data_IF_291596321527
#
_entry.id   IF_291596321527
#
_cell.length_a   1.000
_cell.length_b   1.000
_cell.length_c   1.000
_cell.angle_alpha   90.00
_cell.angle_beta   90.00
_cell.angle_gamma   90.00
#
_symmetry.space_group_name_H-M   'P 1'
#
loop_
_entity.id
_entity.type
_entity.pdbx_description
1 polymer ?
#
# COMPACT_ATOMS: atom_id res chain seq x y z
N UNK A 1 -11.86 -18.10 17.82
CA UNK A 1 -12.18 -18.05 16.31
C UNK A 1 -13.73 -17.41 15.91
N UNK A 2 -14.25 -16.23 15.91
CA UNK A 2 -14.91 -15.61 15.14
C UNK A 2 -14.65 -14.89 14.13
N UNK A 3 -14.22 -14.88 13.18
CA UNK A 3 -13.78 -13.70 12.80
C UNK A 3 -14.30 -14.36 10.78
N UNK A 4 -14.19 -15.55 10.49
CA UNK A 4 -14.61 -15.28 8.73
C UNK A 4 -15.80 -16.12 8.79
N UNK A 5 -17.06 -15.56 8.18
CA UNK A 5 -18.09 -16.30 7.83
C UNK A 5 -17.86 -15.70 6.52
N UNK A 6 -18.35 -17.30 5.87
CA UNK A 6 -18.99 -17.15 4.80
C UNK A 6 -19.63 -16.05 4.05
N UNK A 7 -19.68 -15.66 2.73
CA UNK A 7 -20.32 -14.96 1.76
C UNK A 7 -21.32 -15.54 1.60
N UNK A 8 -22.81 -15.69 2.54
CA UNK A 8 -24.07 -16.21 1.28
C UNK A 8 -24.47 -14.67 0.65
N UNK A 9 -25.07 -15.83 -0.68
CA UNK A 9 -25.15 -15.06 -1.59
C UNK A 9 -26.36 -14.89 -1.33
N UNK A 10 -26.86 -13.36 -1.18
CA UNK A 10 -28.47 -12.87 -1.50
C UNK A 10 -28.26 -11.72 -1.27
N UNK A 11 -28.69 -11.29 -3.26
CA UNK A 11 -29.11 -10.45 -3.71
C UNK A 11 -30.52 -9.73 -3.08
N UNK A 12 -30.29 -8.33 -1.99
CA UNK A 12 -31.15 -7.46 -1.13
C UNK A 12 -31.63 -6.42 -2.47
N UNK A 13 -32.78 -6.69 -2.82
CA UNK A 13 -33.50 -5.28 -3.06
C UNK A 13 -33.45 -4.52 -2.39
N UNK A 14 -32.95 -3.12 -2.48
CA UNK A 14 -33.07 -1.52 -2.15
C UNK A 14 -34.71 -1.15 -2.41
N UNK A 15 -35.80 -1.10 -1.26
CA UNK A 15 -36.56 -0.49 -1.45
C UNK A 15 -36.12 0.38 -0.75
N UNK A 16 -36.88 2.04 -1.83
CA UNK A 16 -36.89 2.89 -1.46
C UNK A 16 -38.12 3.50 -0.13
N UNK A 17 -37.67 3.09 1.08
CA UNK A 17 -38.57 4.38 1.80
C UNK A 17 -38.02 5.53 2.07
N UNK A 18 -39.01 6.34 2.07
CA UNK A 18 -39.09 7.33 2.11
C UNK A 18 -39.17 7.69 4.12
N UNK A 19 -37.86 8.14 4.54
CA UNK A 19 -38.21 8.44 5.91
C UNK A 19 -38.97 10.00 6.01
N UNK A 20 -39.45 9.91 7.07
CA UNK A 20 -40.33 11.07 7.56
C UNK A 20 -40.02 12.47 7.97
N UNK A 21 -39.96 13.68 7.34
CA UNK A 21 -39.55 14.72 7.57
C UNK A 21 -40.26 15.06 8.78
N UNK A 22 -39.51 15.73 10.20
CA UNK A 22 -39.88 15.82 11.50
C UNK A 22 -39.36 15.74 12.99
N UNK A 23 -38.25 16.08 12.88
CA UNK A 23 -37.67 16.46 14.34
C UNK A 23 -37.96 17.90 14.49
N UNK A 24 -38.47 18.24 15.70
CA UNK A 24 -38.81 19.93 15.52
C UNK A 24 -37.28 20.35 16.62
N UNK A 25 -36.49 20.89 15.82
CA UNK A 25 -35.04 21.76 16.61
C UNK A 25 -36.03 22.74 17.49
N UNK A 26 -35.62 22.83 18.81
CA UNK A 26 -36.05 23.88 19.57
C UNK A 26 -35.46 25.54 18.96
N UNK A 27 -36.59 26.28 18.95
CA UNK A 27 -35.77 28.24 18.54
C UNK A 27 -34.85 28.31 19.29
N UNK A 28 -33.59 28.38 19.00
CA UNK A 28 -32.84 28.99 19.47
C UNK A 28 -31.21 28.68 18.85
N UNK A 29 -31.34 28.30 18.38
CA UNK A 29 -30.03 27.97 16.45
C UNK A 29 -30.57 28.65 14.93
N UNK A 30 -29.83 29.79 14.73
CA UNK A 30 -29.95 30.13 13.42
C UNK A 30 -29.09 28.85 12.67
N UNK A 31 -29.74 28.82 11.55
CA UNK A 31 -29.25 27.03 10.80
C UNK A 31 -29.21 28.20 9.14
N UNK A 32 -28.24 27.54 8.65
CA UNK A 32 -27.53 28.30 7.37
C UNK A 32 -27.62 27.22 6.58
N UNK A 33 -28.15 27.14 5.31
CA UNK A 33 -28.01 25.69 4.25
C UNK A 33 -26.71 26.90 3.29
N UNK A 34 -25.75 26.04 2.92
CA UNK A 34 -24.45 26.89 1.97
C UNK A 34 -24.53 25.85 0.83
N UNK A 35 -24.77 24.64 1.31
CA UNK A 35 -24.69 23.93 0.12
C UNK A 35 -25.80 22.65 0.55
N UNK A 36 -26.17 21.80 -0.71
CA UNK A 36 -27.73 20.65 -0.61
C UNK A 36 -26.61 19.71 0.58
N UNK A 37 -25.76 19.46 0.83
CA UNK A 37 -25.27 18.81 1.45
C UNK A 37 -24.44 19.17 3.26
N UNK A 38 -24.81 20.21 3.23
CA UNK A 38 -23.62 21.20 4.43
C UNK A 38 -25.05 21.80 5.15
N UNK A 39 -25.44 21.26 6.73
CA UNK A 39 -25.91 22.24 7.97
C UNK A 39 -24.86 22.80 8.95
N UNK A 40 -25.07 24.50 9.07
CA UNK A 40 -24.32 24.87 9.51
C UNK A 40 -25.28 25.49 10.44
N UNK A 41 -25.04 25.07 12.24
CA UNK A 41 -25.79 25.34 13.35
C UNK A 41 -24.98 26.17 14.21
N UNK A 42 -25.68 27.25 14.50
CA UNK A 42 -25.08 28.08 15.87
C UNK A 42 -25.49 28.02 17.05
N UNK A 43 -24.89 27.90 18.27
CA UNK A 43 -25.67 27.29 19.55
C UNK A 43 -25.02 28.59 20.39
N UNK A 44 -26.25 29.34 21.04
CA UNK A 44 -26.38 30.57 21.75
C UNK A 44 -25.55 30.61 23.07
N UNK A 45 -24.11 30.85 23.26
CA UNK A 45 -23.62 30.80 24.93
C UNK A 45 -22.17 30.47 24.17
N UNK A 46 -21.76 29.25 23.49
CA UNK A 46 -20.47 29.04 22.74
C UNK A 46 -20.14 29.83 21.56
N UNK A 47 -19.01 30.29 21.13
CA UNK A 47 -18.63 31.10 19.88
C UNK A 47 -17.95 29.50 18.56
N UNK A 48 -18.72 28.54 18.68
CA UNK A 48 -18.08 27.00 18.08
C UNK A 48 -19.11 26.93 16.85
N UNK A 49 -18.84 26.83 15.80
CA UNK A 49 -19.71 26.64 14.46
C UNK A 49 -19.49 25.07 14.37
N UNK A 50 -20.94 24.36 14.12
CA UNK A 50 -20.87 22.78 13.82
C UNK A 50 -21.24 22.66 12.77
N UNK A 51 -20.27 21.77 11.94
CA UNK A 51 -20.51 21.52 10.51
C UNK A 51 -21.32 19.98 10.80
N UNK A 52 -22.24 19.70 9.95
CA UNK A 52 -22.93 18.45 9.57
C UNK A 52 -22.91 18.09 8.51
N UNK A 53 -21.66 17.32 8.00
CA UNK A 53 -21.98 16.25 6.86
C UNK A 53 -22.64 15.01 6.88
N UNK A 54 -23.64 15.04 5.71
CA UNK A 54 -24.65 13.83 5.62
C UNK A 54 -24.62 12.77 5.15
N UNK A 55 -22.62 12.75 5.02
CA UNK A 55 -22.47 11.43 4.01
C UNK A 55 -21.35 10.44 4.88
N UNK A 56 -20.74 10.94 6.14
CA UNK A 56 -20.57 10.13 7.06
C UNK A 56 -20.57 10.14 8.87
N UNK A 57 -21.12 8.93 8.86
CA UNK A 57 -21.74 9.34 10.39
C UNK A 57 -20.94 9.21 11.76
N UNK A 58 -19.54 9.91 11.70
CA UNK A 58 -18.23 9.74 12.35
C UNK A 58 -17.81 10.77 12.74
N UNK A 59 -17.84 11.88 11.94
CA UNK A 59 -16.58 13.07 12.33
C UNK A 59 -17.53 14.61 12.64
N UNK A 60 -17.48 14.89 13.47
CA UNK A 60 -17.66 16.42 14.13
C UNK A 60 -16.50 17.42 14.16
N UNK A 61 -16.83 18.52 13.00
CA UNK A 61 -15.85 19.13 13.11
C UNK A 61 -16.31 20.12 14.02
N UNK A 62 -15.07 20.55 14.66
CA UNK A 62 -15.34 22.06 16.03
C UNK A 62 -14.57 23.07 14.63
N UNK A 63 -15.63 24.39 14.31
CA UNK A 63 -14.22 25.60 13.97
C UNK A 63 -14.18 26.41 15.33
N UNK A 64 -13.36 26.42 15.96
CA UNK A 64 -13.30 27.69 16.62
C UNK A 64 -12.79 29.04 15.92
N UNK A 65 -13.42 30.49 16.23
CA UNK A 65 -13.58 31.42 15.75
C UNK A 65 -12.71 32.25 16.47
N UNK A 66 -11.85 32.93 16.62
CA UNK A 66 -11.26 33.51 17.27
C UNK A 66 -11.28 35.30 16.50
N UNK A 67 -11.85 36.24 17.41
CA UNK A 67 -11.89 37.55 17.30
C UNK A 67 -11.56 38.95 16.57
N UNK A 68 -10.59 38.02 15.35
CA UNK A 68 -10.05 38.30 14.12
C UNK A 68 -10.69 37.37 12.79
N UNK A 69 -11.56 37.44 12.81
CA UNK A 69 -11.83 36.57 11.37
C UNK A 69 -11.26 35.66 10.91
N UNK A 70 -10.39 35.10 11.74
CA UNK A 70 -8.98 34.04 11.35
C UNK A 70 -9.48 32.64 11.88
N UNK A 71 -10.31 31.80 10.89
CA UNK A 71 -10.60 30.64 11.18
C UNK A 71 -9.75 29.73 11.14
N UNK A 72 -9.41 29.17 12.48
CA UNK A 72 -8.69 28.05 12.53
C UNK A 72 -9.19 27.19 12.32
N UNK A 73 -8.24 25.93 10.87
CA UNK A 73 -9.15 24.53 11.11
C UNK A 73 -8.70 23.61 11.88
N UNK A 74 -8.78 23.42 13.50
CA UNK A 74 -8.71 22.47 14.28
C UNK A 74 -9.57 21.65 13.67
N UNK A 75 -9.64 20.73 12.92
CA UNK A 75 -10.02 19.20 12.60
C UNK A 75 -9.31 18.18 13.12
N UNK A 76 -9.99 18.00 14.69
CA UNK A 76 -9.63 16.72 15.33
C UNK A 76 -9.89 15.78 14.73
N UNK A 77 -9.46 15.16 13.59
CA UNK A 77 -9.32 13.95 13.29
C UNK A 77 -9.25 13.13 13.72
N UNK A 78 -10.13 12.16 14.68
CA UNK A 78 -9.57 10.47 15.72
C UNK A 78 -8.47 10.03 15.08
N UNK A 79 -6.95 9.97 15.50
CA UNK A 79 -6.36 9.34 15.13
C UNK A 79 -6.26 8.02 15.37
N UNK A 80 -5.95 6.73 14.56
CA UNK A 80 -5.49 5.29 15.02
C UNK A 80 -4.83 4.77 15.56
N UNK A 81 -4.00 4.15 16.45
CA UNK A 81 -2.57 4.26 17.45
C UNK A 81 -2.05 2.75 16.49
N UNK A 82 -0.91 3.10 16.49
CA UNK A 82 -0.04 2.63 15.12
C UNK A 82 1.08 1.81 16.25
N UNK A 83 1.32 0.32 15.81
CA UNK A 83 2.83 -0.13 16.93
C UNK A 83 3.17 -0.60 15.03
N UNK A 84 4.97 0.06 15.49
CA UNK A 84 5.52 -1.13 14.39
C UNK A 84 6.28 -2.13 14.58
N UNK A 85 6.55 -3.46 13.94
CA UNK A 85 7.08 -4.48 14.59
C UNK A 85 8.69 -4.62 13.23
N UNK A 86 9.73 -4.93 13.52
CA UNK A 86 10.95 -4.93 13.04
C UNK A 86 11.10 -3.25 12.38
N UNK A 87 11.20 -2.39 13.00
CA UNK A 87 11.98 -1.08 12.70
C UNK A 87 12.99 -0.81 12.39
N UNK A 88 14.15 -2.08 13.16
CA UNK A 88 15.31 -2.12 12.60
C UNK A 88 15.53 -2.23 11.44
N UNK A 89 14.54 -2.55 10.77
CA UNK A 89 14.92 -2.78 9.17
C UNK A 89 14.64 -1.66 7.71
N UNK A 90 15.27 -1.92 7.05
CA UNK A 90 14.78 -0.73 5.94
C UNK A 90 13.26 0.07 5.49
N UNK A 91 12.70 -1.18 5.45
CA UNK A 91 11.14 -0.97 5.45
C UNK A 91 10.76 -0.30 6.42
N UNK A 92 10.87 -1.01 8.08
CA UNK A 92 10.33 -0.40 9.24
C UNK A 92 10.61 0.87 9.43
N UNK A 93 12.12 1.35 8.84
CA UNK A 93 12.45 2.64 9.06
C UNK A 93 11.44 3.92 7.88
N UNK A 94 11.39 3.51 7.14
CA UNK A 94 10.43 3.97 5.99
C UNK A 94 9.26 3.98 6.55
N UNK A 95 8.36 3.02 7.18
CA UNK A 95 6.72 2.95 7.97
C UNK A 95 7.02 3.68 9.10
N UNK A 96 8.14 4.51 9.82
CA UNK A 96 8.01 4.81 10.70
C UNK A 96 7.82 6.21 9.79
N UNK A 97 9.20 6.88 9.06
CA UNK A 97 8.44 7.87 8.22
C UNK A 97 7.46 8.54 8.24
N UNK A 98 6.67 7.44 7.53
CA UNK A 98 5.33 8.24 6.87
C UNK A 98 4.26 7.71 7.35
N UNK A 99 4.16 7.01 8.87
CA UNK A 99 3.04 6.87 10.39
C UNK A 99 3.74 8.18 10.48
N UNK A 100 4.68 8.74 11.18
CA UNK A 100 5.18 10.34 11.81
C UNK A 100 3.98 11.35 10.76
N UNK A 101 4.72 11.04 9.77
CA UNK A 101 3.87 12.49 8.58
C UNK A 101 2.21 12.07 8.58
N UNK A 102 1.83 11.26 9.07
CA UNK A 102 0.47 10.75 8.29
C UNK A 102 -0.82 11.01 9.70
N UNK A 103 -1.44 12.11 8.76
CA UNK A 103 -2.69 13.41 9.97
C UNK A 103 -3.61 12.18 10.59
N UNK A 104 -4.08 10.72 10.19
CA UNK A 104 -5.04 10.08 11.03
C UNK A 104 -4.11 8.89 11.65
N UNK A 105 -2.77 8.77 11.55
CA UNK A 105 -1.98 7.72 12.31
C UNK A 105 -1.31 8.03 13.65
N UNK A 106 -1.08 7.66 14.52
CA UNK A 106 -0.62 7.62 16.26
C UNK A 106 0.92 6.98 16.28
N UNK A 107 2.02 6.86 15.95
CA UNK A 107 2.70 5.98 16.65
C UNK A 107 3.14 6.00 17.99
N UNK A 108 2.71 4.77 18.18
CA UNK A 108 2.47 4.46 20.34
C UNK A 108 3.87 3.79 20.21
N UNK A 109 4.01 2.61 19.33
CA UNK A 109 5.21 1.69 19.63
C UNK A 109 6.03 1.41 18.71
N UNK A 110 7.37 0.94 18.77
CA UNK A 110 7.99 0.37 17.54
C UNK A 110 9.16 -0.63 18.16
N UNK A 111 9.09 -1.71 17.59
CA UNK A 111 9.44 -2.90 17.97
C UNK A 111 11.02 -3.56 17.34
N UNK A 112 11.99 -3.55 17.89
CA UNK A 112 13.25 -3.76 16.91
C UNK A 112 13.90 -5.14 17.82
N UNK A 113 14.86 -5.92 17.18
CA UNK A 113 15.77 -6.83 17.67
C UNK A 113 16.97 -6.14 18.09
N UNK A 114 17.68 -5.98 16.83
CA UNK A 114 19.11 -5.38 16.90
C UNK A 114 19.14 -4.45 17.59
N UNK A 115 18.49 -3.07 17.19
CA UNK A 115 18.16 -1.91 17.54
C UNK A 115 17.48 -1.44 19.14
N UNK A 116 16.86 -3.11 19.71
CA UNK A 116 16.32 -3.06 21.15
C UNK A 116 16.98 -1.82 22.11
N UNK A 117 16.15 -1.06 22.71
CA UNK A 117 16.83 0.06 23.94
C UNK A 117 17.56 1.28 23.04
N UNK A 118 17.84 1.65 21.90
CA UNK A 118 18.12 2.81 21.57
C UNK A 118 16.88 3.31 20.92
N UNK A 119 17.42 4.72 20.74
CA UNK A 119 16.01 5.87 20.19
C UNK A 119 16.06 5.90 18.95
N UNK A 120 14.29 5.88 18.85
CA UNK A 120 14.05 5.84 16.97
C UNK A 120 15.20 6.64 16.39
N UNK A 121 15.23 7.83 16.70
CA UNK A 121 16.10 8.52 16.59
C UNK A 121 17.93 8.53 15.95
N UNK A 122 18.06 7.40 16.27
CA UNK A 122 19.31 7.05 16.30
C UNK A 122 19.38 6.27 14.66
N UNK A 123 18.13 5.59 14.48
CA UNK A 123 18.09 4.77 12.92
C UNK A 123 17.01 5.42 11.90
N UNK A 124 16.43 6.74 12.60
CA UNK A 124 15.43 7.31 11.84
C UNK A 124 15.46 8.70 12.59
N UNK A 125 16.51 9.53 11.60
CA UNK A 125 16.92 10.67 12.07
C UNK A 125 15.55 11.47 11.79
N UNK A 126 15.64 12.45 12.43
CA UNK A 126 14.60 13.68 12.79
C UNK A 126 13.31 13.03 12.95
N UNK A 127 12.85 11.77 13.34
CA UNK A 127 11.96 11.40 14.23
C UNK A 127 11.69 12.01 15.87
N UNK A 128 12.55 12.67 16.74
CA UNK A 128 12.68 12.71 17.78
C UNK A 128 11.38 14.34 17.96
N UNK A 129 11.41 15.04 17.23
CA UNK A 129 10.27 16.06 17.42
C UNK A 129 8.90 15.33 18.02
N UNK A 130 8.96 13.87 17.23
CA UNK A 130 7.11 13.51 16.68
C UNK A 130 7.12 12.36 17.77
N UNK A 131 8.11 11.73 17.46
CA UNK A 131 8.46 10.75 18.53
C UNK A 131 9.63 10.35 19.15
N UNK A 132 9.25 10.88 20.76
CA UNK A 132 10.50 10.70 21.41
C UNK A 132 11.25 9.41 22.41
N UNK A 133 10.49 8.34 21.89
CA UNK A 133 10.38 7.11 22.75
C UNK A 133 11.54 6.20 22.25
N UNK A 134 12.13 4.96 22.45
CA UNK A 134 12.75 4.06 22.64
C UNK A 134 12.36 2.86 21.77
N UNK A 135 13.34 2.31 21.21
CA UNK A 135 13.21 0.67 20.67
C UNK A 135 12.39 -0.60 21.53
N UNK A 136 11.59 -0.69 21.68
CA UNK A 136 10.86 -2.01 22.58
C UNK A 136 11.90 -3.22 21.86
N UNK A 137 12.11 -4.03 22.98
CA UNK A 137 12.30 -5.79 22.16
C UNK A 137 11.23 -6.35 21.51
N UNK A 138 11.02 -7.02 20.81
CA UNK A 138 10.28 -7.71 19.93
C UNK A 138 9.64 -8.71 20.76
N UNK A 139 8.35 -8.17 21.34
CA UNK A 139 7.21 -9.26 22.11
C UNK A 139 7.40 -8.44 23.35
N UNK A 140 7.33 -7.61 23.21
CA UNK A 140 7.15 -6.44 24.50
C UNK A 140 5.56 -6.47 24.36
N UNK A 141 4.65 -5.84 25.21
CA UNK A 141 3.55 -4.94 24.99
C UNK A 141 3.03 -4.47 24.01
N UNK A 142 1.87 -4.54 23.24
CA UNK A 142 1.60 -3.60 22.28
C UNK A 142 0.92 -2.33 22.77
N UNK A 143 0.45 -2.44 23.94
CA UNK A 143 -0.55 -1.27 24.31
C UNK A 143 -2.12 -1.25 24.14
N UNK A 144 -2.32 -0.03 23.47
CA UNK A 144 -3.48 -0.39 23.24
C UNK A 144 -3.78 -0.10 21.65
N UNK A 145 -2.84 -0.37 20.65
CA UNK A 145 -2.72 -0.05 19.22
C UNK A 145 -3.62 -0.91 18.27
N UNK A 146 -4.26 0.24 17.64
CA UNK A 146 -5.03 -0.45 16.93
C UNK A 146 -4.71 -1.01 15.48
N UNK A 147 -3.63 -0.68 15.33
CA UNK A 147 -3.20 -1.03 14.02
C UNK A 147 -1.63 -1.98 13.91
N UNK A 148 -1.47 -2.99 13.79
CA UNK A 148 0.23 -3.11 13.76
C UNK A 148 0.65 -3.67 11.97
N UNK A 149 1.96 -2.53 12.03
CA UNK A 149 2.45 -3.02 11.23
C UNK A 149 3.95 -3.81 11.52
N UNK A 150 3.66 -5.16 9.95
CA UNK A 150 4.45 -6.41 10.06
C UNK A 150 5.28 -6.27 9.42
N UNK A 151 6.72 -5.38 9.77
CA UNK A 151 8.10 -5.33 9.00
C UNK A 151 8.91 -6.10 9.10
N UNK A 152 8.74 -7.61 8.99
CA UNK A 152 9.43 -8.93 10.20
C UNK A 152 9.82 -9.84 8.93
N UNK A 153 10.85 -10.88 9.13
CA UNK A 153 11.56 -11.44 8.19
C UNK A 153 10.04 -12.77 7.78
N UNK A 154 10.36 -13.32 6.80
CA UNK A 154 9.42 -14.78 6.41
C UNK A 154 9.14 -15.43 7.26
N UNK A 155 8.07 -15.68 7.72
CA UNK A 155 8.19 -17.50 8.20
C UNK A 155 7.84 -16.87 10.05
N UNK A 156 7.65 -15.14 10.46
CA UNK A 156 7.61 -14.86 11.68
C UNK A 156 5.50 -14.41 11.75
N UNK A 157 5.80 -13.45 10.81
CA UNK A 157 4.08 -12.51 10.71
C UNK A 157 3.19 -14.12 10.97
N UNK A 158 3.05 -14.95 10.76
CA UNK A 158 2.23 -15.68 10.29
C UNK A 158 1.83 -16.67 11.56
N UNK A 159 3.08 -16.47 12.70
CA UNK A 159 2.53 -16.92 13.93
C UNK A 159 2.19 -15.79 15.16
N UNK A 160 2.01 -14.32 14.66
CA UNK A 160 2.05 -13.15 15.15
C UNK A 160 0.46 -12.96 14.83
N UNK A 161 0.14 -12.61 13.72
CA UNK A 161 -1.41 -12.71 13.14
C UNK A 161 -2.72 -13.09 13.49
N UNK A 162 -2.94 -14.71 14.00
CA UNK A 162 -3.77 -14.82 14.99
C UNK A 162 -4.32 -13.97 16.32
N UNK A 163 -3.18 -14.22 16.66
CA UNK A 163 -3.15 -13.40 17.95
C UNK A 163 -3.65 -11.55 18.16
N UNK A 164 -2.94 -11.02 16.96
CA UNK A 164 -3.66 -9.97 17.09
C UNK A 164 -4.89 -9.66 16.63
N UNK A 165 -5.25 -10.46 15.04
CA UNK A 165 -6.60 -10.40 14.82
C UNK A 165 -7.51 -10.48 15.91
N UNK A 166 -7.76 -11.75 16.93
CA UNK A 166 -8.43 -12.09 17.82
C UNK A 166 -8.40 -10.79 19.04
N UNK A 167 -7.20 -10.43 18.94
CA UNK A 167 -7.41 -8.74 20.33
C UNK A 167 -8.00 -7.65 19.36
N UNK A 168 -8.63 -8.19 18.17
CA UNK A 168 -9.23 -7.04 17.44
C UNK A 168 -8.50 -5.78 16.29
N UNK A 169 -7.20 -6.09 16.70
CA UNK A 169 -5.92 -5.01 15.87
C UNK A 169 -6.72 -5.28 14.44
N UNK A 170 -6.28 -4.03 13.46
CA UNK A 170 -6.23 -4.30 11.78
C UNK A 170 -4.20 -4.83 11.54
N UNK A 171 -3.98 -5.94 10.99
CA UNK A 171 -2.73 -6.29 10.58
C UNK A 171 -2.29 -6.30 9.47
N UNK A 172 -1.09 -5.34 9.24
CA UNK A 172 -0.42 -5.34 7.86
C UNK A 172 0.77 -5.44 7.95
N UNK A 173 0.69 -6.64 7.32
CA UNK A 173 1.91 -7.63 6.78
C UNK A 173 2.73 -7.29 5.36
N UNK A 174 3.73 -7.06 5.58
CA UNK A 174 4.90 -7.05 4.73
C UNK A 174 5.97 -7.64 4.81
N UNK A 175 5.89 -8.53 5.66
CA UNK A 175 6.29 -9.81 5.37
C UNK A 175 5.80 -10.81 4.22
N UNK A 176 6.02 -11.59 4.05
CA UNK A 176 5.94 -12.30 2.64
C UNK A 176 4.39 -14.08 2.80
N UNK A 177 4.14 -13.89 4.18
CA UNK A 177 3.66 -15.14 4.95
C UNK A 177 2.63 -15.02 4.26
N UNK A 178 1.46 -13.98 4.17
CA UNK A 178 -0.02 -13.71 3.44
C UNK A 178 -0.10 -13.57 2.33
N UNK A 179 1.17 -13.59 1.34
CA UNK A 179 0.66 -12.82 -0.07
C UNK A 179 0.27 -13.98 -0.78
N UNK A 180 0.11 -15.15 -0.63
CA UNK A 180 -0.53 -16.53 -1.69
C UNK A 180 -2.11 -16.50 -0.43
N UNK A 181 -2.77 -17.15 -1.50
CA UNK A 181 -4.22 -17.62 -1.52
C UNK A 181 -4.32 -18.62 -0.82
N UNK A 182 -3.70 -19.77 -1.69
CA UNK A 182 -3.44 -20.85 -1.21
C UNK A 182 -2.75 -21.61 -0.76
N UNK A 183 -2.73 -22.89 0.28
CA UNK A 183 -1.54 -23.24 1.40
C UNK A 183 -0.45 -24.12 -0.11
N UNK A 184 -0.81 -24.87 -0.91
CA UNK A 184 -0.12 -25.26 -1.67
C UNK A 184 0.93 -24.38 -2.62
N UNK A 185 0.64 -23.16 -2.52
CA UNK A 185 1.08 -22.20 -3.75
C UNK A 185 1.97 -21.56 -2.66
N UNK A 186 2.26 -21.54 -1.42
CA UNK A 186 3.07 -20.84 -0.52
C UNK A 186 3.98 -22.03 -0.47
N UNK A 187 3.54 -23.14 0.19
CA UNK A 187 4.74 -24.18 0.50
C UNK A 187 5.49 -24.18 -0.68
N UNK A 188 4.85 -24.30 -2.07
CA UNK A 188 5.94 -24.61 -3.11
C UNK A 188 6.80 -23.47 -3.59
N UNK A 189 6.47 -22.24 -3.49
CA UNK A 189 7.71 -21.01 -3.56
C UNK A 189 8.20 -20.64 -2.33
N UNK A 190 8.08 -21.09 -1.14
CA UNK A 190 8.53 -20.77 0.22
C UNK A 190 9.10 -21.86 1.23
N UNK A 191 8.98 -23.57 0.14
CA UNK A 191 9.54 -24.69 0.86
C UNK A 191 9.52 -25.18 2.22
N UNK A 192 8.27 -24.15 2.79
CA UNK A 192 7.85 -24.68 4.34
C UNK A 192 6.21 -24.23 4.35
N UNK A 193 5.85 -25.34 5.83
CA UNK A 193 4.62 -25.27 5.93
C UNK A 193 4.45 -23.75 6.22
N UNK A 194 2.86 -23.25 6.61
CA UNK A 194 1.99 -22.26 6.48
C UNK A 194 1.25 -22.69 7.88
N UNK A 195 1.83 -22.06 9.15
CA UNK A 195 1.20 -22.13 10.57
C UNK A 195 0.31 -21.30 10.57
N UNK A 196 -0.81 -20.94 10.13
CA UNK A 196 -2.20 -20.42 9.73
C UNK A 196 -2.81 -20.34 8.86
N UNK A 197 -2.76 -21.52 8.23
CA UNK A 197 -3.26 -21.37 6.36
C UNK A 197 -4.78 -21.02 6.07
N UNK A 198 -6.18 -21.03 7.91
CA UNK A 198 -7.13 -20.36 7.66
C UNK A 198 -6.78 -19.12 7.64
N UNK A 199 -6.09 -18.17 7.90
CA UNK A 199 -5.85 -16.70 7.78
C UNK A 199 -5.78 -16.76 6.45
N UNK A 200 -5.14 -17.16 5.29
CA UNK A 200 -4.51 -16.99 3.63
C UNK A 200 -5.92 -17.10 2.89
N UNK A 201 -7.41 -17.39 3.64
CA UNK A 201 -8.72 -17.36 2.83
C UNK A 201 -9.44 -15.71 3.23
N UNK A 202 -8.46 -15.19 4.60
CA UNK A 202 -9.80 -14.19 5.15
C UNK A 202 -8.38 -12.87 5.11
N UNK A 203 -7.76 -12.95 3.90
CA UNK A 203 -6.30 -11.95 4.03
C UNK A 203 -6.91 -11.16 3.07
N UNK A 204 -6.30 -9.73 2.96
CA UNK A 204 -7.03 -8.78 1.10
C UNK A 204 -5.38 -8.98 1.01
N UNK A 205 -5.21 -8.97 -0.46
CA UNK A 205 -4.16 -8.88 -0.93
C UNK A 205 -3.94 -7.23 -1.33
N UNK A 206 -2.75 -6.80 -0.78
CA UNK A 206 -2.76 -5.11 -0.95
C UNK A 206 -2.31 -4.50 -2.20
N UNK A 207 -2.38 -4.69 -3.19
CA UNK A 207 -1.88 -4.77 -4.47
C UNK A 207 -3.16 -3.27 -4.56
N UNK A 208 -3.22 -2.20 -4.54
CA UNK A 208 -4.33 -1.07 -4.56
C UNK A 208 -5.44 -1.56 -5.56
N UNK A 209 -4.27 -1.30 -6.76
CA UNK A 209 -5.00 -0.55 -8.18
C UNK A 209 -5.82 -1.86 -8.48
N UNK A 210 -5.37 -2.73 -7.87
CA UNK A 210 -6.02 -4.33 -8.39
C UNK A 210 -6.88 -4.76 -7.77
N UNK A 211 -6.78 -4.63 -6.19
CA UNK A 211 -7.62 -5.06 -5.36
C UNK A 211 -8.54 -3.74 -4.39
N UNK A 212 -8.54 -2.73 -4.83
CA UNK A 212 -8.75 -1.51 -4.14
C UNK A 212 -10.68 -2.26 -3.52
N UNK A 213 -11.33 -3.19 -4.29
CA UNK A 213 -12.62 -3.30 -4.01
C UNK A 213 -13.20 -4.14 -3.01
N UNK A 214 -12.05 -4.93 -2.70
CA UNK A 214 -11.71 -5.93 -1.65
C UNK A 214 -11.26 -5.48 0.38
N UNK A 215 -10.69 -4.37 -0.28
CA UNK A 215 -10.11 -3.52 1.08
C UNK A 215 -11.07 -3.22 1.89
N UNK A 216 -12.21 -2.29 1.84
CA UNK A 216 -13.01 -2.05 2.84
C UNK A 216 -13.22 -2.72 3.73
N UNK A 217 -12.62 -2.41 5.69
CA UNK A 217 -12.92 -2.85 6.47
C UNK A 217 -12.00 -4.22 6.68
N UNK A 218 -10.62 -4.55 5.54
CA UNK A 218 -9.89 -5.85 5.65
C UNK A 218 -9.44 -5.57 6.68
N UNK A 219 -8.99 -6.45 8.10
CA UNK A 219 -8.13 -6.37 9.13
C UNK A 219 -6.99 -7.03 8.84
N UNK A 220 -6.77 -8.21 7.87
CA UNK A 220 -5.62 -8.73 7.36
C UNK A 220 -5.16 -8.17 5.82
N UNK A 221 -3.69 -7.44 5.82
CA UNK A 221 -3.76 -6.88 4.79
C UNK A 221 -2.22 -7.48 4.08
N UNK A 222 -2.38 -8.22 3.20
CA UNK A 222 -0.81 -8.86 2.67
C UNK A 222 0.17 -7.70 1.22
N UNK A 223 1.03 -6.81 1.75
CA UNK A 223 1.49 -5.91 1.17
C UNK A 223 2.29 -6.62 -0.09
N UNK A 224 2.17 -6.58 -1.53
CA UNK A 224 3.02 -7.06 -2.64
C UNK A 224 4.41 -7.03 -2.49
N UNK A 225 5.26 -7.86 -2.90
CA UNK A 225 6.66 -7.65 -3.09
C UNK A 225 6.75 -6.68 -4.35
N UNK A 226 7.85 -6.21 -4.32
CA UNK A 226 8.30 -4.99 -4.91
C UNK A 226 8.27 -5.08 -6.26
N UNK A 227 9.13 -6.32 -6.57
CA UNK A 227 9.44 -6.32 -8.05
C UNK A 227 7.93 -6.93 -8.71
N UNK A 228 7.16 -7.17 -7.93
CA UNK A 228 5.54 -8.01 -7.68
C UNK A 228 4.78 -6.43 -8.19
N UNK A 229 5.22 -5.32 -7.52
CA UNK A 229 4.27 -4.23 -7.82
C UNK A 229 4.39 -3.18 -8.95
N UNK A 230 5.98 -3.45 -9.28
CA UNK A 230 6.37 -3.06 -10.62
C UNK A 230 5.83 -3.66 -12.11
N UNK A 231 6.01 -5.26 -12.23
CA UNK A 231 5.77 -6.28 -12.52
C UNK A 231 4.69 -6.38 -13.33
N UNK A 232 3.74 -6.68 -12.17
CA UNK A 232 2.32 -6.72 -12.05
C UNK A 232 1.46 -5.63 -12.87
N UNK A 233 1.66 -4.02 -12.36
CA UNK A 233 0.85 -3.13 -12.21
C UNK A 233 1.25 -2.24 -13.83
N UNK A 234 2.46 -3.18 -14.27
CA UNK A 234 3.29 -2.50 -15.52
C UNK A 234 1.93 -3.30 -16.37
N UNK A 235 2.07 -4.68 -16.50
CA UNK A 235 1.60 -5.83 -17.10
C UNK A 235 -0.69 -5.57 -17.34
N UNK A 236 -0.73 -4.92 -16.29
CA UNK A 236 -2.16 -5.42 -15.46
C UNK A 236 -3.13 -4.33 -16.51
N UNK A 237 -2.96 -3.43 -17.19
CA UNK A 237 -4.10 -3.07 -18.19
C UNK A 237 -4.08 -3.99 -18.96
N UNK A 238 -3.12 -4.73 -20.21
CA UNK A 238 -3.07 -5.65 -21.27
C UNK A 238 -4.21 -6.63 -20.67
N UNK A 239 -4.05 -7.55 -19.42
CA UNK A 239 -4.46 -8.42 -19.07
C UNK A 239 -5.98 -7.94 -18.18
N UNK A 240 -6.24 -7.04 -17.67
CA UNK A 240 -7.67 -7.17 -17.68
C UNK A 240 -8.66 -5.89 -19.06
N UNK A 241 -7.95 -5.59 -19.84
CA UNK A 241 -8.36 -5.77 -21.19
C UNK A 241 -8.18 -6.67 -22.43
N UNK A 242 -7.73 -7.98 -22.16
CA UNK A 242 -7.26 -8.97 -22.62
C UNK A 242 -6.68 -8.51 -23.74
N UNK A 243 -5.49 -7.65 -24.03
CA UNK A 243 -4.80 -7.43 -25.01
C UNK A 243 -3.37 -8.24 -24.61
N UNK A 244 -3.11 -9.36 -24.04
CA UNK A 244 -1.82 -10.09 -23.80
C UNK A 244 -2.46 -11.44 -23.59
N UNK A 245 -1.84 -12.23 -24.54
CA UNK A 245 -2.20 -13.83 -24.73
C UNK A 245 -1.65 -14.51 -23.19
N UNK A 246 -2.62 -15.68 -23.42
CA UNK A 246 -2.03 -16.68 -22.11
C UNK A 246 -0.73 -17.39 -21.98
N UNK A 247 -0.08 -17.10 -22.94
CA UNK A 247 1.13 -17.32 -22.77
C UNK A 247 2.53 -16.38 -22.02
N UNK A 248 3.62 -17.48 -21.75
CA UNK A 248 4.54 -16.74 -20.97
C UNK A 248 4.63 -15.47 -21.22
N UNK A 249 5.02 -14.42 -20.15
CA UNK A 249 5.49 -13.26 -20.07
C UNK A 249 7.21 -13.10 -19.42
N UNK A 250 7.60 -12.33 -19.81
CA UNK A 250 9.28 -12.20 -19.75
C UNK A 250 9.21 -11.37 -18.62
N UNK A 251 9.60 -10.81 -17.55
CA UNK A 251 10.41 -9.68 -16.96
C UNK A 251 11.75 -9.75 -15.94
N UNK A 252 12.23 -8.92 -16.64
CA UNK A 252 13.87 -8.31 -15.98
C UNK A 252 13.77 -7.28 -15.17
N UNK A 253 13.89 -7.69 -13.86
CA UNK A 253 14.07 -6.79 -12.45
C UNK A 253 15.26 -6.13 -11.98
N UNK A 254 15.50 -5.21 -12.46
CA UNK A 254 16.59 -4.43 -11.92
C UNK A 254 16.39 -3.85 -10.53
N UNK A 255 16.90 -4.22 -9.23
CA UNK A 255 16.35 -3.35 -8.06
C UNK A 255 17.33 -2.94 -7.39
N UNK A 256 17.77 -1.58 -6.63
CA UNK A 256 18.43 -0.91 -5.44
C UNK A 256 18.90 -2.13 -4.04
N UNK A 257 20.29 -2.21 -4.30
CA UNK A 257 20.58 -3.04 -2.97
C UNK A 257 20.11 -3.14 -1.25
N UNK A 258 18.70 -1.90 -1.26
CA UNK A 258 18.47 -2.00 -0.35
C UNK A 258 16.86 -2.83 -0.44
N UNK A 259 16.67 -3.49 -1.66
CA UNK A 259 15.75 -4.64 -1.92
C UNK A 259 16.46 -5.97 -0.87
N UNK A 260 17.23 -5.53 -0.47
CA UNK A 260 18.15 -7.14 -0.40
C UNK A 260 17.95 -7.02 1.36
N UNK A 261 17.78 -6.08 2.08
CA UNK A 261 17.45 -5.92 3.80
C UNK A 261 18.71 -5.34 3.86
N UNK A 262 18.70 -5.14 4.72
CA UNK A 262 20.04 -4.47 6.05
C UNK A 262 20.90 -5.24 6.95
N UNK A 263 20.37 -6.24 6.57
CA UNK A 263 21.36 -7.65 7.01
C UNK A 263 22.65 -7.67 6.30
N UNK A 264 24.17 -7.69 6.75
CA UNK A 264 25.26 -7.60 5.66
C UNK A 264 25.01 -8.76 5.56
N UNK A 265 25.49 -8.93 3.71
CA UNK A 265 25.75 -10.56 3.57
C UNK A 265 27.23 -10.28 2.39
N UNK A 266 27.83 -11.11 2.17
CA UNK A 266 29.09 -11.33 1.14
C UNK A 266 28.53 -10.04 -0.89
N UNK A 267 27.33 -10.48 -1.02
CA UNK A 267 26.63 -9.53 -2.13
C UNK A 267 26.28 -8.73 -1.75
N UNK A 268 26.28 -8.05 -1.02
CA UNK A 268 25.74 -6.79 -0.87
C UNK A 268 26.57 -5.87 -0.15
N UNK A 269 28.37 -6.32 0.03
CA UNK A 269 29.07 -5.26 0.70
C UNK A 269 29.51 -4.22 -0.67
N UNK A 270 29.62 -2.95 -0.33
CA UNK A 270 29.96 -1.73 -1.10
C UNK A 270 31.07 -2.09 -2.44
N UNK A 271 32.05 -2.94 -2.25
CA UNK A 271 32.79 -3.44 -3.29
C UNK A 271 32.08 -5.00 -4.22
N UNK A 272 31.74 -5.36 -3.72
CA UNK A 272 30.79 -6.81 -4.60
C UNK A 272 29.91 -5.69 -5.24
N UNK A 273 29.34 -4.84 -4.75
CA UNK A 273 28.22 -3.62 -5.51
C UNK A 273 28.27 -2.66 -6.40
N UNK A 274 29.56 -1.93 -5.87
CA UNK A 274 29.67 -0.52 -6.73
C UNK A 274 30.02 -1.10 -8.18
N UNK A 275 29.82 -0.67 -9.05
CA UNK A 275 29.92 -0.56 -10.22
C UNK A 275 29.72 -2.35 -10.98
N UNK A 276 28.55 -2.92 -9.93
CA UNK A 276 28.40 -4.47 -10.68
C UNK A 276 27.00 -4.40 -11.15
N UNK A 277 26.55 -5.20 -12.03
CA UNK A 277 25.15 -5.31 -12.02
C UNK A 277 25.24 -6.90 -12.17
N UNK A 278 24.52 -7.56 -11.52
CA UNK A 278 24.23 -9.05 -11.07
C UNK A 278 23.13 -9.78 -11.17
N UNK A 279 22.71 -10.91 -11.94
CA UNK A 279 21.59 -11.59 -11.77
C UNK A 279 21.26 -12.33 -10.78
N UNK A 280 20.31 -12.89 -9.57
CA UNK A 280 20.47 -13.45 -8.26
C UNK A 280 19.03 -14.64 -8.51
N UNK A 281 18.85 -15.05 -7.90
CA UNK A 281 17.56 -16.34 -7.59
C UNK A 281 16.71 -16.47 -9.02
N UNK A 282 17.79 -17.10 -9.75
CA UNK A 282 16.94 -17.55 -11.11
C UNK A 282 16.42 -18.33 -11.13
N UNK A 283 14.68 -18.61 -11.54
CA UNK A 283 13.84 -19.70 -11.30
C UNK A 283 13.24 -20.25 -10.33
N UNK A 284 13.92 -19.97 -9.21
CA UNK A 284 13.21 -19.79 -7.27
C UNK A 284 13.49 -18.25 -6.94
N UNK A 285 12.93 -17.55 -7.15
CA UNK A 285 12.91 -16.07 -6.98
C UNK A 285 11.07 -16.39 -6.30
N UNK A 286 10.56 -16.20 -5.26
CA UNK A 286 9.79 -16.06 -4.52
C UNK A 286 8.39 -15.50 -5.05
N UNK A 287 8.62 -14.20 -5.82
CA UNK A 287 7.99 -13.20 -6.85
C UNK A 287 7.68 -13.52 -7.29
N UNK A 288 8.02 -14.85 -8.11
CA UNK A 288 7.71 -15.23 -9.63
C UNK A 288 6.19 -15.74 -9.34
N UNK A 289 5.78 -16.84 -8.18
CA UNK A 289 4.63 -16.98 -7.96
C UNK A 289 3.54 -16.13 -7.46
N UNK A 290 4.01 -15.06 -7.37
CA UNK A 290 3.18 -13.85 -7.12
C UNK A 290 2.99 -12.91 -7.86
N UNK A 291 3.84 -12.55 -8.57
CA UNK A 291 3.38 -12.64 -10.28
C UNK A 291 2.33 -13.24 -11.32
N UNK A 292 2.79 -14.35 -11.11
CA UNK A 292 2.19 -15.59 -11.55
C UNK A 292 0.23 -15.60 -11.18
N UNK A 293 0.18 -15.54 -10.09
CA UNK A 293 -1.13 -15.55 -9.34
C UNK A 293 -1.91 -13.87 -9.97
N UNK A 294 -1.12 -12.61 -9.68
CA UNK A 294 -1.58 -11.80 -10.37
C UNK A 294 -1.92 -11.31 -11.95
N UNK A 295 -1.18 -12.13 -12.41
CA UNK A 295 -1.05 -12.18 -13.75
C UNK A 295 -1.88 -13.23 -14.53
N UNK A 296 -2.37 -13.95 -13.26
CA UNK A 296 -3.21 -15.26 -14.31
C UNK A 296 -2.09 -15.96 -15.31
N UNK A 297 -0.57 -15.94 -15.63
CA UNK A 297 -0.06 -16.32 -16.64
C UNK A 297 1.60 -16.94 -16.01
N UNK A 298 1.96 -17.66 -16.99
CA UNK A 298 3.12 -18.11 -16.26
C UNK A 298 4.51 -16.98 -16.61
N UNK A 299 5.53 -16.80 -15.36
CA UNK A 299 6.39 -15.77 -15.38
C UNK A 299 7.59 -15.97 -15.91
N UNK A 300 8.80 -15.90 -16.62
CA UNK A 300 9.55 -16.02 -16.50
C UNK A 300 10.26 -14.74 -16.41
N UNK A 301 11.04 -14.98 -14.69
CA UNK A 301 11.62 -13.84 -13.79
C UNK A 301 13.17 -13.96 -14.00
N UNK A 302 13.41 -12.53 -14.35
CA UNK A 302 15.14 -12.45 -13.65
C UNK A 302 15.21 -11.05 -13.04
N UNK A 303 15.65 -11.42 -11.72
CA UNK A 303 15.86 -10.31 -11.21
C UNK A 303 17.62 -9.79 -11.09
N UNK A 304 17.38 -8.63 -11.20
CA UNK A 304 19.30 -8.11 -10.56
C UNK A 304 19.18 -7.18 -9.94
N UNK A 305 20.38 -7.51 -9.39
CA UNK A 305 20.83 -6.39 -8.34
C UNK A 305 21.69 -5.48 -8.84
N UNK A 306 21.42 -3.88 -8.71
CA UNK A 306 21.66 -2.82 -9.47
C UNK A 306 22.84 -2.02 -8.73
N UNK A 307 23.74 -1.50 -9.11
CA UNK A 307 24.75 -0.28 -8.15
C UNK A 307 24.16 0.99 -7.67
N UNK A 308 22.57 0.86 -7.19
CA UNK A 308 21.94 2.09 -6.44
C UNK A 308 21.08 1.49 -5.44
N UNK A 309 21.04 2.46 -3.82
CA UNK A 309 20.52 2.32 -3.00
C UNK A 309 19.43 1.81 -3.19
N UNK A 310 18.22 2.80 -3.77
CA UNK A 310 16.73 2.59 -3.81
C UNK A 310 16.68 2.44 -5.70
N UNK A 311 15.54 2.09 -5.61
CA UNK A 311 14.58 1.92 -6.73
C UNK A 311 14.11 0.41 -7.86
N UNK A 312 13.63 -0.02 -8.41
CA UNK A 312 13.12 -0.93 -9.20
C UNK A 312 12.75 -0.46 -10.39
N UNK A 313 13.72 -0.50 -11.47
CA UNK A 313 13.23 -1.02 -12.88
C UNK A 313 12.75 -2.53 -13.27
N UNK A 314 11.17 -2.24 -14.06
CA UNK A 314 11.25 -3.48 -14.66
C UNK A 314 11.16 -3.63 -15.98
N UNK A 315 11.30 -4.23 -16.91
CA UNK A 315 10.69 -4.47 -18.15
C UNK A 315 10.49 -5.35 -18.38
N UNK A 316 9.25 -5.77 -18.83
CA UNK A 316 8.46 -6.96 -19.19
C UNK A 316 7.81 -6.75 -20.26
N UNK A 317 8.05 -7.94 -21.09
CA UNK A 317 7.79 -8.26 -22.43
C UNK A 317 6.71 -9.50 -22.50
N UNK A 318 5.59 -8.97 -23.05
CA UNK A 318 4.38 -9.99 -23.27
C UNK A 318 3.69 -10.04 -24.92
N UNK A 319 3.39 -11.40 -24.90
CA UNK A 319 2.65 -11.99 -26.72
C UNK A 319 1.38 -10.84 -26.46
N UNK A 320 0.88 -10.30 -27.88
CA UNK A 320 -0.45 -10.16 -27.78
C UNK A 320 -1.25 -11.30 -27.90
N UNK A 321 -2.69 -10.93 -27.83
CA UNK A 321 -3.68 -11.74 -27.57
C UNK A 321 -3.70 -11.75 -29.15
N UNK A 322 -4.04 -13.41 -29.42
CA UNK A 322 -4.38 -13.84 -31.28
C UNK A 322 -5.44 -13.59 -31.73
N UNK A 323 -6.75 -12.92 -31.09
CA UNK A 323 -7.78 -12.57 -31.45
C UNK A 323 -7.83 -10.85 -32.00
N UNK A 324 -7.46 -10.34 -30.74
CA UNK A 324 -7.54 -9.24 -31.08
C UNK A 324 -6.45 -8.23 -31.85
N UNK A 325 -7.10 -7.09 -32.41
CA UNK A 325 -5.99 -6.85 -32.92
C UNK A 325 -4.74 -5.64 -32.16
N UNK A 326 -3.33 -5.86 -31.96
CA UNK A 326 -2.23 -5.38 -31.19
C UNK A 326 -2.48 -3.71 -31.35
N UNK A 327 -2.87 -3.15 -30.18
CA UNK A 327 -3.21 -1.22 -30.09
C UNK A 327 -1.79 -0.85 -29.77
N UNK A 328 -1.06 0.37 -30.34
CA UNK A 328 0.35 1.07 -30.21
C UNK A 328 0.03 2.21 -30.36
N UNK A 329 0.97 2.81 -30.16
CA UNK A 329 0.72 4.67 -29.81
C UNK A 329 0.29 4.85 -28.89
N UNK A 330 -0.39 6.19 -29.13
CA UNK A 330 -0.89 7.02 -28.40
C UNK A 330 -2.69 6.42 -27.90
N UNK A 331 -2.92 5.11 -28.71
CA UNK A 331 -4.22 4.35 -28.16
C UNK A 331 -3.82 3.47 -27.22
N UNK A 332 -2.07 3.00 -27.10
CA UNK A 332 -2.10 2.36 -26.28
C UNK A 332 -1.96 3.05 -24.66
N UNK A 333 -1.23 4.10 -24.48
CA UNK A 333 -1.30 4.95 -23.61
C UNK A 333 -2.38 5.29 -23.06
N UNK A 334 -3.72 5.79 -24.11
CA UNK A 334 -5.12 6.11 -23.92
C UNK A 334 -5.82 4.44 -23.14
N UNK A 335 -5.24 3.53 -23.35
CA UNK A 335 -5.93 2.43 -22.84
C UNK A 335 -5.45 2.72 -21.08
N UNK A 336 -3.85 2.53 -21.12
CA UNK A 336 -3.23 2.60 -19.85
C UNK A 336 -3.95 4.01 -18.68
N UNK A 337 -3.87 4.92 -19.53
CA UNK A 337 -4.62 6.06 -18.85
C UNK A 337 -5.87 5.44 -18.22
N UNK A 338 -6.28 4.79 -19.21
CA UNK A 338 -8.00 4.51 -19.30
C UNK A 338 -8.28 3.60 -17.96
N UNK A 339 -7.46 2.72 -17.92
CA UNK A 339 -7.42 1.20 -16.90
C UNK A 339 -7.25 2.62 -15.09
N UNK A 340 -6.22 3.07 -15.49
CA UNK A 340 -5.48 3.51 -13.99
C UNK A 340 -6.62 5.19 -14.02
N UNK A 341 -7.12 5.40 -14.06
CA UNK A 341 -7.36 7.18 -13.97
C UNK A 341 -8.44 7.47 -12.67
N UNK A 342 -8.68 6.07 -12.16
CA UNK A 342 -8.73 6.78 -10.50
C UNK A 342 -7.76 5.92 -9.92
N UNK A 343 -6.49 6.15 -10.48
CA UNK A 343 -5.13 5.39 -9.44
C UNK A 343 -4.30 6.65 -8.96
N UNK A 344 -4.03 7.26 -8.23
CA UNK A 344 -3.60 8.70 -7.85
C UNK A 344 -2.19 8.35 -8.09
N UNK A 345 -1.28 6.96 -7.52
CA UNK A 345 -0.20 6.41 -7.85
C UNK A 345 0.76 6.42 -8.99
N UNK A 346 -0.14 6.48 -9.98
CA UNK A 346 0.25 5.67 -11.14
C UNK A 346 -0.02 6.38 -12.29
N UNK A 347 1.47 6.55 -13.12
CA UNK A 347 1.84 7.78 -13.60
C UNK A 347 1.91 6.93 -14.94
N UNK A 348 1.32 7.50 -16.23
CA UNK A 348 1.62 6.58 -17.68
C UNK A 348 2.51 7.29 -18.13
N UNK A 349 3.56 7.07 -18.80
CA UNK A 349 4.54 8.51 -19.64
C UNK A 349 4.70 8.00 -20.66
N UNK A 350 5.25 9.18 -21.59
CA UNK A 350 5.02 8.80 -23.21
C UNK A 350 6.87 8.47 -23.18
N UNK A 351 7.53 8.86 -22.40
CA UNK A 351 9.16 8.01 -22.63
C UNK A 351 9.19 7.39 -21.02
N UNK A 352 10.37 6.01 -21.83
CA UNK A 352 10.60 5.28 -20.57
C UNK A 352 11.13 5.94 -19.27
N UNK A 353 10.44 5.55 -18.04
CA UNK A 353 10.91 5.89 -16.67
C UNK A 353 12.22 5.64 -15.93
N UNK A 354 13.27 6.61 -15.62
CA UNK A 354 14.08 6.16 -14.85
C UNK A 354 13.73 6.00 -13.18
N UNK A 355 14.04 5.16 -12.44
CA UNK A 355 13.82 4.60 -11.18
C UNK A 355 14.52 6.43 -10.37
N UNK A 356 14.97 7.28 -10.72
CA UNK A 356 15.31 8.09 -10.11
C UNK A 356 13.96 9.02 -9.99
N UNK A 357 13.08 9.46 -10.88
CA UNK A 357 11.39 10.38 -11.13
C UNK A 357 10.71 9.42 -9.68
N UNK A 358 10.62 8.50 -9.49
CA UNK A 358 9.70 8.09 -8.29
C UNK A 358 10.46 7.58 -6.94
N UNK A 359 11.87 8.02 -6.83
CA UNK A 359 12.54 7.75 -5.91
C UNK A 359 11.77 8.36 -4.27
N UNK A 360 11.65 8.10 -3.35
CA UNK A 360 11.19 8.20 -2.23
C UNK A 360 9.68 8.74 -2.46
N UNK A 361 8.56 8.37 -3.21
CA UNK A 361 7.40 8.86 -3.35
C UNK A 361 6.53 7.79 -3.51
N UNK A 362 5.36 7.47 -3.40
CA UNK A 362 4.35 6.42 -3.66
C UNK A 362 4.00 6.09 -5.32
N UNK A 363 4.93 6.76 -5.90
CA UNK A 363 4.45 6.80 -8.02
C UNK A 363 4.79 5.67 -8.02
N UNK A 364 3.84 4.61 -8.85
CA UNK A 364 4.46 4.05 -10.26
C UNK A 364 4.47 5.14 -11.61
N UNK A 365 5.86 4.61 -12.35
CA UNK A 365 6.01 5.32 -13.38
C UNK A 365 5.83 4.42 -14.66
N UNK A 366 4.89 3.98 -15.91
CA UNK A 366 4.86 2.94 -16.55
C UNK A 366 4.73 3.66 -17.91
N UNK A 367 5.72 3.01 -19.04
CA UNK A 367 5.91 3.08 -20.76
C UNK A 367 5.26 2.12 -20.48
N UNK A 368 4.45 1.82 -21.32
CA UNK A 368 3.96 0.85 -22.62
C UNK A 368 3.97 0.87 -24.40
N UNK A 369 4.94 -0.09 -24.75
CA UNK A 369 4.83 0.36 -25.99
C UNK A 369 4.53 -1.11 -27.25
N UNK A 370 4.31 -1.39 -28.05
CA UNK A 370 4.32 -2.14 -29.00
C UNK A 370 5.40 -2.35 -30.29
N UNK A 371 5.83 -3.36 -30.22
CA UNK A 371 7.21 -3.19 -31.25
C UNK A 371 6.36 -4.28 -32.24
N UNK A 372 5.96 -3.70 -33.46
CA UNK A 372 5.14 -4.86 -34.79
C UNK A 372 6.53 -5.41 -35.39
N UNK A 373 7.47 -5.66 -35.64
CA UNK A 373 8.34 -6.05 -35.68
C UNK A 373 8.86 -7.47 -35.32
N UNK A 374 8.51 -7.13 -33.79
CA UNK A 374 9.01 -8.48 -32.94
C UNK A 374 7.72 -9.12 -32.35
N UNK A 375 6.16 -8.66 -32.48
CA UNK A 375 5.60 -8.99 -32.02
C UNK A 375 5.34 -8.84 -30.49
N UNK A 376 5.64 -7.58 -30.03
CA UNK A 376 5.19 -7.93 -28.77
C UNK A 376 5.18 -6.38 -28.04
N UNK A 377 4.73 -6.28 -26.99
CA UNK A 377 4.05 -5.61 -25.61
C UNK A 377 5.29 -5.62 -25.13
N UNK A 378 6.13 -4.28 -25.19
CA UNK A 378 6.86 -3.91 -24.29
C UNK A 378 6.87 -3.07 -22.73
N UNK A 379 6.81 -3.34 -21.66
CA UNK A 379 6.41 -2.64 -21.10
C UNK A 379 7.30 -2.17 -20.11
N UNK A 380 8.19 -0.91 -19.46
CA UNK A 380 8.81 -0.61 -18.60
C UNK A 380 7.76 0.08 -17.69
N UNK A 381 8.33 -0.14 -16.06
CA UNK A 381 7.81 -0.08 -15.08
C UNK A 381 8.90 0.68 -14.04
N UNK A 382 8.72 2.00 -13.11
CA UNK A 382 9.94 2.32 -12.22
C UNK A 382 8.85 2.63 -11.22
N UNK A 383 9.42 2.22 -9.72
CA UNK A 383 8.95 2.34 -8.31
C UNK A 383 9.95 2.87 -7.44
N UNK A 384 9.64 3.30 -6.20
CA UNK A 384 10.80 3.50 -5.29
C UNK A 384 10.54 2.02 -4.48
N UNK A 385 11.15 0.91 -4.59
CA UNK A 385 11.33 -0.41 -3.95
C UNK A 385 10.39 -0.46 -2.05
N UNK A 386 11.34 0.84 -1.39
CA UNK A 386 10.99 0.85 -0.14
C UNK A 386 9.56 1.43 -0.18
N UNK A 387 9.12 2.38 -0.75
CA UNK A 387 8.03 2.69 -1.11
C UNK A 387 6.82 2.32 -1.47
N UNK A 388 6.74 2.64 -3.14
CA UNK A 388 5.82 1.77 -3.97
C UNK A 388 5.62 0.47 -4.05
N UNK A 389 6.83 -0.09 -3.74
CA UNK A 389 7.16 -1.47 -3.27
C UNK A 389 6.81 -2.04 -2.09
N UNK A 390 6.52 -1.25 -0.81
CA UNK A 390 6.89 -1.97 0.35
C UNK A 390 5.69 -1.21 1.48
N UNK A 391 6.58 -0.02 1.93
CA UNK A 391 6.07 1.08 3.05
C UNK A 391 4.94 1.73 2.71
N UNK A 392 5.02 2.83 1.00
CA UNK A 392 4.11 3.35 1.08
C UNK A 392 2.52 2.35 0.39
N UNK A 393 2.98 1.33 -0.32
CA UNK A 393 1.73 0.59 -0.69
C UNK A 393 1.68 -0.42 0.59
N UNK A 394 1.58 -0.33 1.58
CA UNK A 394 1.53 -0.67 3.36
C UNK A 394 0.28 0.25 3.57
N UNK A 395 0.69 1.70 3.60
CA UNK A 395 -0.25 3.11 3.91
C UNK A 395 -1.58 3.10 3.38
N UNK A 396 -1.38 3.20 1.66
CA UNK A 396 -2.29 3.33 0.80
C UNK A 396 -3.49 2.28 0.64
N UNK A 397 -2.90 0.90 1.42
CA UNK A 397 -3.81 -0.04 1.69
C UNK A 397 -4.52 0.11 2.68
N UNK A 398 -3.79 0.38 3.73
CA UNK A 398 -4.42 1.00 5.04
C UNK A 398 -5.37 1.76 4.97
N UNK A 399 -5.31 3.27 3.74
CA UNK A 399 -6.05 4.22 3.79
C UNK A 399 -7.39 4.07 3.21
N UNK A 400 -7.65 3.30 2.26
CA UNK A 400 -8.38 2.48 1.80
C UNK A 400 -9.33 1.61 2.68
N UNK A 401 -8.53 0.80 3.34
CA UNK A 401 -9.27 0.20 4.36
C UNK A 401 -10.06 0.48 5.63
N UNK A 402 -9.82 1.61 5.75
CA UNK A 402 -9.97 2.54 6.55
C UNK A 402 -11.34 3.55 6.00
N UNK A 403 -11.60 3.28 4.76
CA UNK A 403 -12.31 4.52 4.12
C UNK A 403 -11.74 5.93 3.62
N UNK A 404 -10.65 5.99 4.32
CA UNK A 404 -9.60 7.29 4.16
C UNK A 404 -9.28 7.69 2.69
N UNK A 405 -9.02 8.56 1.84
CA UNK A 405 -8.29 9.04 0.96
C UNK A 405 -7.42 8.47 1.03
N UNK A 406 -7.13 7.87 -0.68
CA UNK A 406 -5.91 6.62 -0.79
C UNK A 406 -4.41 7.27 -0.68
N UNK A 407 -4.30 8.90 -0.90
CA UNK A 407 -3.11 9.54 -0.85
C UNK A 407 -2.69 9.79 0.48
N UNK A 408 -3.60 9.96 1.65
CA UNK A 408 -3.42 10.25 3.09
C UNK A 408 -2.08 10.07 3.26
N UNK A 409 -0.96 11.00 3.80
CA UNK A 409 0.44 10.98 4.57
C UNK A 409 1.16 10.26 3.15
N UNK A 410 1.02 10.25 1.69
CA UNK A 410 1.10 9.69 1.00
C UNK A 410 1.98 11.06 -0.37
N UNK A 411 1.90 12.32 0.36
CA UNK A 411 2.25 13.15 -0.34
C UNK A 411 4.04 13.42 -0.90
N UNK A 412 4.65 12.63 -0.58
CA UNK A 412 5.56 13.31 -0.60
C UNK A 412 6.40 13.33 -1.74
N UNK A 413 7.23 14.56 -2.24
CA UNK A 413 7.47 15.18 -3.43
C UNK A 413 8.95 14.23 -2.98
N UNK A 414 9.39 13.60 -4.62
CA UNK A 414 10.73 12.57 -4.86
C UNK A 414 11.69 13.52 -4.06
N UNK A 415 12.79 13.34 -4.07
CA UNK A 415 14.45 13.88 -4.02
C UNK A 415 14.71 13.92 -5.50
N UNK A 416 14.55 14.88 -6.11
CA UNK A 416 15.98 15.39 -7.43
C UNK A 416 16.76 16.58 -7.35
N UNK A 417 17.58 16.65 -7.96
CA UNK A 417 18.04 15.53 -8.90
C UNK A 417 18.73 14.39 -8.49
#
# INVERSE_FOLDING_TARGET
MRGCKEKDDRQRQVDHHRLPVGTAIRPSSEVYVVEPHLLIGLNEGHRSLFLLSSIYSSCWRFLDVDDGMNIRRDVYLSTMKVVILGVSGYTGQVLAQLVLRHPRLELTGVHGHDSAGESLGSIVPGSEPRFGGIIEPFGSDLGDAEVVLLALPHGVSQTLAPKLLDEGRVVVDLGADFRFADEADYEFWYRSHHQSPELLKCRIYGLVEVTRQDLPAARLIAVPGCYVTAASLGLWPLVARSFMSDDLVIVDGYSGVSGTGKSPKASTHFVSVNENLSAYGLLDHRHTGEMEMNLGRRVLFTPHLAPISRGILATSYALPDQVKTPIMGDELLELYRGVYADSPFVRVTEQPPGTREVQGTNFIAIHPVYDPRTNRYVVISAIDNLVKGAAGQAIQALNVSQGWPEELGLDQIGVWP
#
